data_IF_288545035438
#
_entry.id   IF_288545035438
#
_cell.length_a   1.000
_cell.length_b   1.000
_cell.length_c   1.000
_cell.angle_alpha   90.00
_cell.angle_beta   90.00
_cell.angle_gamma   90.00
#
_symmetry.space_group_name_H-M   'P 1'
#
loop_
_entity.id
_entity.type
_entity.pdbx_description
1 polymer ?
#
# COMPACT_ATOMS: atom_id res chain seq x y z
N UNK A 1 21.38 -45.20 35.39
CA UNK A 1 21.26 -44.48 36.84
C UNK A 1 21.45 -43.02 36.01
N UNK A 2 20.91 -42.19 36.08
CA UNK A 2 20.52 -41.42 35.31
C UNK A 2 20.86 -40.03 36.62
N UNK A 3 21.84 -39.14 36.00
CA UNK A 3 22.20 -37.97 37.47
C UNK A 3 21.85 -37.11 36.20
N UNK A 4 21.18 -36.12 37.77
CA UNK A 4 20.01 -34.78 37.03
C UNK A 4 20.83 -33.43 37.06
N UNK A 5 20.99 -32.71 35.83
CA UNK A 5 21.53 -31.38 35.36
C UNK A 5 21.17 -30.14 36.39
N UNK A 6 22.05 -30.03 36.93
CA UNK A 6 21.54 -28.91 37.66
C UNK A 6 21.91 -27.53 37.50
N UNK A 7 21.06 -26.43 37.04
CA UNK A 7 21.61 -25.37 36.10
C UNK A 7 22.10 -24.47 37.46
N UNK A 8 22.96 -24.07 37.12
CA UNK A 8 23.92 -23.03 37.45
C UNK A 8 23.30 -21.42 37.58
N UNK A 9 23.78 -20.89 38.39
CA UNK A 9 22.83 -19.88 39.13
C UNK A 9 23.87 -18.43 38.01
N UNK A 10 22.98 -17.73 36.99
CA UNK A 10 23.11 -16.60 36.41
C UNK A 10 23.81 -15.54 36.72
N UNK A 11 25.03 -15.56 36.41
CA UNK A 11 26.13 -14.32 36.86
C UNK A 11 24.81 -13.21 35.99
N UNK A 12 24.98 -12.47 37.05
CA UNK A 12 24.50 -10.59 36.42
C UNK A 12 25.72 -9.66 35.01
N UNK A 13 25.15 -9.82 34.33
CA UNK A 13 25.83 -9.06 32.84
C UNK A 13 25.90 -7.44 33.74
N UNK A 14 27.73 -7.22 33.63
CA UNK A 14 27.41 -5.66 33.92
C UNK A 14 26.63 -4.77 32.90
N UNK A 15 26.40 -3.42 33.59
CA UNK A 15 25.84 -2.67 32.75
C UNK A 15 26.57 -1.80 31.61
N UNK A 16 26.56 -1.71 30.47
CA UNK A 16 27.08 -1.26 29.74
C UNK A 16 26.81 0.31 29.58
N UNK A 17 28.09 1.39 29.92
CA UNK A 17 27.71 2.89 30.09
C UNK A 17 27.09 2.59 28.41
N UNK A 18 26.02 3.66 28.40
CA UNK A 18 24.96 4.16 27.48
C UNK A 18 25.82 4.83 27.05
N UNK A 19 25.55 4.14 25.21
CA UNK A 19 26.14 5.17 24.44
C UNK A 19 25.17 6.49 23.69
N UNK A 20 25.64 7.51 24.33
CA UNK A 20 25.06 8.91 24.68
C UNK A 20 24.62 9.27 22.48
N UNK A 21 23.28 9.72 22.95
CA UNK A 21 22.94 9.67 21.42
C UNK A 21 23.53 11.03 21.08
N UNK A 22 23.74 10.52 19.40
CA UNK A 22 25.15 11.59 18.52
C UNK A 22 23.79 13.38 18.96
N UNK A 23 24.35 14.16 19.12
CA UNK A 23 23.88 15.42 19.04
C UNK A 23 23.45 16.15 17.69
N UNK A 24 22.03 16.17 17.73
CA UNK A 24 21.13 16.51 16.65
C UNK A 24 22.17 17.76 15.83
N UNK A 25 21.70 17.96 14.72
CA UNK A 25 22.51 19.31 14.20
C UNK A 25 21.94 20.77 14.82
N UNK A 26 22.46 21.67 15.32
CA UNK A 26 21.82 23.18 16.35
C UNK A 26 20.93 23.67 15.27
N UNK A 27 19.90 24.18 16.09
CA UNK A 27 18.57 25.10 15.04
C UNK A 27 19.22 26.59 14.93
N UNK A 28 20.23 26.86 15.22
CA UNK A 28 20.91 27.97 14.80
C UNK A 28 21.41 27.93 12.66
N UNK A 29 21.88 27.15 12.65
CA UNK A 29 22.37 26.95 11.53
C UNK A 29 21.41 27.11 10.54
N UNK A 30 20.23 26.87 10.90
CA UNK A 30 18.63 26.86 9.85
C UNK A 30 18.18 28.60 9.16
N UNK A 31 18.81 29.21 9.46
CA UNK A 31 18.62 30.71 9.33
C UNK A 31 19.31 31.49 8.15
N UNK A 32 20.92 30.83 8.13
CA UNK A 32 21.76 31.32 7.74
C UNK A 32 21.67 30.80 5.46
N UNK A 33 21.33 29.40 5.71
CA UNK A 33 21.04 27.90 4.17
C UNK A 33 19.92 28.82 3.46
N UNK A 34 18.84 29.48 3.87
CA UNK A 34 17.94 30.00 3.35
C UNK A 34 18.01 31.52 2.61
N UNK A 35 19.22 32.23 2.98
CA UNK A 35 19.74 32.80 1.99
C UNK A 35 20.78 32.89 0.79
N UNK A 36 21.24 31.65 0.84
CA UNK A 36 21.62 31.00 -0.37
C UNK A 36 21.06 30.50 -1.34
N UNK A 37 20.08 29.71 -1.26
CA UNK A 37 19.24 28.94 -2.09
C UNK A 37 18.71 29.99 -3.33
N UNK A 38 18.56 31.17 -3.04
CA UNK A 38 18.08 32.39 -4.16
C UNK A 38 19.07 32.32 -5.10
N UNK A 39 19.91 32.62 -5.04
CA UNK A 39 21.17 33.32 -5.88
C UNK A 39 21.10 31.98 -7.01
N UNK A 40 21.14 30.45 -7.27
CA UNK A 40 21.43 29.65 -7.82
C UNK A 40 21.01 28.92 -9.59
N UNK A 41 19.14 30.06 -9.14
CA UNK A 41 18.24 29.39 -10.42
C UNK A 41 18.28 30.40 -11.38
N UNK A 42 18.94 31.75 -10.96
CA UNK A 42 18.79 32.34 -12.08
C UNK A 42 20.04 32.61 -13.56
N UNK A 43 21.34 32.09 -13.03
CA UNK A 43 22.20 31.96 -14.04
C UNK A 43 22.10 30.93 -14.92
N UNK A 44 21.51 29.56 -14.82
CA UNK A 44 20.70 28.58 -15.44
C UNK A 44 20.15 28.68 -16.59
N UNK A 45 19.24 29.63 -16.37
CA UNK A 45 17.46 29.50 -17.52
C UNK A 45 18.56 30.72 -18.77
N UNK A 46 19.50 31.63 -18.28
CA UNK A 46 20.30 32.92 -19.01
C UNK A 46 20.84 31.62 -20.11
N UNK A 47 21.55 30.78 -19.56
CA UNK A 47 22.88 29.77 -20.62
C UNK A 47 21.45 29.15 -21.45
N UNK A 48 20.52 29.08 -21.27
CA UNK A 48 19.82 27.92 -21.96
C UNK A 48 19.34 28.92 -23.46
N UNK A 49 18.96 29.79 -22.83
CA UNK A 49 18.34 30.98 -24.04
C UNK A 49 19.56 31.21 -24.78
N UNK A 50 20.47 31.48 -24.70
CA UNK A 50 21.49 31.80 -25.81
C UNK A 50 21.44 29.99 -27.08
N UNK A 51 21.39 29.27 -26.28
CA UNK A 51 21.82 28.15 -27.09
C UNK A 51 20.74 28.25 -28.32
N UNK A 52 19.39 28.65 -27.81
CA UNK A 52 18.38 28.24 -29.10
C UNK A 52 18.36 29.38 -30.23
N UNK A 53 19.40 30.59 -29.81
CA UNK A 53 18.87 31.82 -30.80
C UNK A 53 20.40 31.41 -31.88
N UNK A 54 21.48 30.64 -31.74
CA UNK A 54 22.42 30.75 -32.42
C UNK A 54 22.64 29.39 -33.88
N UNK A 55 21.34 29.08 -34.07
CA UNK A 55 20.55 27.78 -35.08
C UNK A 55 19.57 28.43 -36.12
N UNK A 56 19.78 29.63 -36.51
CA UNK A 56 19.00 30.31 -37.28
C UNK A 56 20.31 30.24 -38.50
N UNK A 57 20.04 29.95 -39.32
CA UNK A 57 21.19 29.86 -40.46
C UNK A 57 20.99 28.58 -41.55
N UNK A 58 20.08 28.78 -43.12
CA UNK A 58 20.29 28.32 -44.46
C UNK A 58 19.09 27.13 -44.30
N UNK A 59 18.17 27.52 -45.32
CA UNK A 59 17.43 27.12 -46.18
C UNK A 59 18.42 26.41 -47.45
N UNK A 60 17.78 25.12 -48.00
CA UNK A 60 17.79 24.60 -49.30
C UNK A 60 17.13 23.50 -49.27
N UNK A 61 16.33 23.26 -50.33
CA UNK A 61 15.43 22.57 -50.39
C UNK A 61 15.61 21.19 -51.66
N UNK A 62 14.45 20.62 -52.03
CA UNK A 62 14.06 18.80 -51.82
C UNK A 62 14.43 18.06 -53.01
N UNK A 63 14.76 16.56 -52.60
CA UNK A 63 14.38 15.36 -53.90
C UNK A 63 13.99 14.45 -53.00
N UNK A 64 13.25 14.10 -54.45
CA UNK A 64 12.31 12.87 -54.65
C UNK A 64 12.90 11.26 -54.00
N UNK A 65 11.53 10.45 -53.47
CA UNK A 65 11.79 8.65 -54.33
C UNK A 65 12.75 8.45 -53.36
N UNK A 66 12.12 7.24 -52.35
CA UNK A 66 11.59 5.85 -52.67
C UNK A 66 10.91 5.30 -51.61
N UNK A 67 9.77 4.35 -51.74
CA UNK A 67 9.46 3.49 -52.59
C UNK A 67 9.83 2.55 -51.84
N UNK A 68 8.80 0.99 -50.97
CA UNK A 68 9.06 0.38 -50.76
C UNK A 68 9.73 0.30 -49.24
N UNK A 69 8.77 -1.15 -48.50
CA UNK A 69 8.22 -1.87 -48.57
C UNK A 69 7.90 -2.73 -46.86
N UNK A 70 6.46 -2.88 -46.51
CA UNK A 70 6.09 -3.96 -45.80
C UNK A 70 6.67 -4.52 -44.36
N UNK A 71 6.50 -4.42 -43.32
CA UNK A 71 6.35 -5.63 -42.25
C UNK A 71 4.73 -5.93 -42.20
N UNK A 72 4.63 -7.36 -42.47
CA UNK A 72 3.67 -7.87 -41.98
C UNK A 72 3.06 -8.06 -40.53
N UNK A 73 1.98 -8.13 -40.78
CA UNK A 73 1.37 -8.54 -39.04
C UNK A 73 0.99 -10.29 -39.44
N UNK A 74 2.06 -10.80 -38.70
CA UNK A 74 1.77 -12.57 -38.32
C UNK A 74 0.64 -12.59 -37.19
N UNK A 75 -0.29 -12.40 -37.93
CA UNK A 75 -1.81 -13.29 -37.17
C UNK A 75 -1.56 -14.58 -37.01
N UNK A 76 -1.39 -15.38 -35.39
CA UNK A 76 -1.12 -16.14 -35.23
C UNK A 76 -2.73 -16.46 -34.75
N UNK A 77 -3.56 -16.84 -35.74
CA UNK A 77 -4.39 -17.88 -35.53
C UNK A 77 -4.44 -18.96 -34.87
N UNK A 78 -4.88 -19.33 -33.76
CA UNK A 78 -4.86 -20.68 -33.24
C UNK A 78 -6.16 -21.23 -33.10
N UNK A 79 -7.01 -21.89 -34.02
CA UNK A 79 -7.91 -22.63 -34.02
C UNK A 79 -7.78 -23.96 -33.83
N UNK A 80 -8.16 -24.34 -32.69
CA UNK A 80 -8.28 -25.77 -32.28
C UNK A 80 -9.81 -25.79 -31.88
N UNK A 81 -10.90 -26.37 -32.03
CA UNK A 81 -11.65 -27.42 -31.75
C UNK A 81 -12.05 -27.57 -30.39
N UNK A 82 -13.47 -27.61 -29.95
CA UNK A 82 -14.00 -28.09 -29.05
C UNK A 82 -14.41 -29.72 -29.24
N UNK A 83 -14.16 -30.67 -28.16
CA UNK A 83 -14.19 -31.33 -28.28
C UNK A 83 -15.25 -32.00 -26.98
N UNK A 84 -16.79 -32.22 -27.79
CA UNK A 84 -17.32 -32.63 -27.22
C UNK A 84 -17.57 -34.57 -26.83
N UNK A 85 -18.01 -34.91 -25.72
CA UNK A 85 -17.95 -35.97 -25.45
C UNK A 85 -18.54 -36.57 -23.89
N UNK A 86 -19.58 -36.99 -24.13
CA UNK A 86 -20.92 -37.54 -23.50
C UNK A 86 -20.68 -38.26 -21.89
N UNK A 87 -21.75 -38.14 -21.05
CA UNK A 87 -21.95 -38.93 -20.01
C UNK A 87 -20.72 -39.52 -18.71
N UNK A 88 -21.31 -38.70 -17.59
CA UNK A 88 -22.47 -39.83 -16.79
C UNK A 88 -23.52 -39.26 -15.76
N UNK A 89 -24.39 -40.35 -16.15
CA UNK A 89 -26.25 -40.46 -15.32
C UNK A 89 -25.06 -40.78 -13.98
N UNK A 90 -25.66 -40.25 -12.85
CA UNK A 90 -26.38 -40.59 -11.72
C UNK A 90 -27.60 -40.15 -11.27
N UNK A 91 -28.92 -41.18 -11.22
CA UNK A 91 -29.86 -40.54 -10.53
C UNK A 91 -30.24 -40.32 -9.21
N UNK A 92 -30.65 -39.05 -8.62
CA UNK A 92 -31.94 -39.30 -7.01
C UNK A 92 -31.18 -39.74 -6.20
N UNK A 93 -31.18 -39.43 -4.86
CA UNK A 93 -31.99 -39.72 -3.67
C UNK A 93 -32.83 -38.19 -3.55
N UNK A 94 -33.33 -38.93 -3.20
CA UNK A 94 -35.00 -38.03 -2.81
C UNK A 94 -34.78 -37.67 -1.37
N UNK A 95 -34.87 -36.62 -0.73
CA UNK A 95 -35.63 -36.67 0.81
C UNK A 95 -36.45 -34.89 0.98
N UNK A 96 -37.58 -35.01 0.71
CA UNK A 96 -38.90 -34.72 1.72
C UNK A 96 -38.42 -33.34 1.90
N UNK A 97 -38.85 -32.17 1.83
CA UNK A 97 -40.11 -31.28 2.91
C UNK A 97 -39.00 -30.81 4.20
N UNK A 98 -39.32 -29.96 4.49
CA UNK A 98 -39.73 -29.42 5.75
C UNK A 98 -39.59 -27.65 5.28
N UNK A 99 -40.85 -27.07 5.71
CA UNK A 99 -41.16 -25.49 5.64
C UNK A 99 -40.86 -25.04 6.95
N UNK A 100 -40.40 -23.93 6.48
CA UNK A 100 -40.48 -22.47 7.46
C UNK A 100 -39.75 -22.69 8.91
N UNK A 101 -39.30 -21.27 9.39
CA UNK A 101 -39.60 -19.95 8.81
C UNK A 101 -38.57 -19.18 8.32
N UNK A 102 -39.12 -18.16 7.05
CA UNK A 102 -37.61 -16.66 6.43
C UNK A 102 -38.05 -16.11 8.35
N UNK A 103 -37.19 -16.40 8.69
CA UNK A 103 -36.95 -14.88 9.32
C UNK A 103 -36.32 -14.04 8.63
N UNK A 104 -37.42 -13.58 8.25
CA UNK A 104 -36.28 -12.00 7.30
C UNK A 104 -36.00 -10.99 8.73
N UNK A 105 -34.53 -10.96 9.19
CA UNK A 105 -33.61 -10.46 9.52
C UNK A 105 -33.83 -8.86 8.76
N UNK A 106 -35.04 -8.17 8.91
CA UNK A 106 -34.95 -6.66 8.86
C UNK A 106 -33.44 -6.11 8.93
N UNK A 107 -33.05 -6.17 6.96
CA UNK A 107 -31.64 -5.57 7.17
C UNK A 107 -32.07 -3.75 8.09
N UNK A 108 -31.33 -3.53 9.04
CA UNK A 108 -31.61 -2.57 9.74
C UNK A 108 -30.07 -1.97 9.39
N UNK A 109 -29.70 -2.00 8.16
CA UNK A 109 -28.91 -0.71 7.51
C UNK A 109 -28.94 0.78 8.01
N UNK A 110 -28.71 0.68 9.37
CA UNK A 110 -28.54 2.04 9.84
C UNK A 110 -27.51 2.44 8.80
N UNK A 111 -27.74 3.25 7.81
CA UNK A 111 -26.90 4.05 6.64
C UNK A 111 -27.15 5.02 7.57
N UNK A 112 -26.05 5.54 8.98
CA UNK A 112 -25.43 6.33 9.19
C UNK A 112 -24.33 6.99 8.44
N UNK A 113 -24.88 6.97 7.01
CA UNK A 113 -23.79 7.99 6.20
C UNK A 113 -23.99 9.56 6.41
N UNK A 114 -23.23 10.31 7.47
CA UNK A 114 -23.23 11.28 7.46
C UNK A 114 -22.42 11.89 8.60
N UNK A 115 -21.44 12.96 8.54
CA UNK A 115 -20.50 13.31 9.83
C UNK A 115 -19.68 12.11 10.90
N UNK A 116 -18.71 11.84 10.41
CA UNK A 116 -17.74 11.00 11.48
C UNK A 116 -18.16 12.07 13.02
N UNK A 117 -18.73 11.57 13.82
CA UNK A 117 -19.60 11.64 14.96
C UNK A 117 -18.00 11.96 16.29
N UNK A 118 -17.88 12.82 17.01
CA UNK A 118 -16.65 12.84 17.62
C UNK A 118 -16.26 11.88 18.47
N UNK A 119 -16.34 10.64 18.16
CA UNK A 119 -16.69 9.21 18.42
C UNK A 119 -16.05 8.05 17.45
N UNK A 120 -15.75 8.78 16.24
CA UNK A 120 -14.71 8.10 15.51
C UNK A 120 -13.10 7.56 15.71
N UNK A 121 -12.76 6.21 15.71
CA UNK A 121 -11.44 6.21 15.57
C UNK A 121 -10.94 6.53 14.94
N UNK A 122 -9.38 6.65 14.68
CA UNK A 122 -8.40 7.07 13.97
C UNK A 122 -7.04 5.90 13.63
N UNK A 123 -7.33 6.48 12.26
CA UNK A 123 -5.32 5.15 11.95
C UNK A 123 -4.38 6.69 12.56
N UNK A 124 -3.40 6.25 12.94
CA UNK A 124 -2.22 7.23 13.11
C UNK A 124 -1.05 7.07 12.83
N UNK A 125 -1.00 7.77 12.12
CA UNK A 125 0.23 7.84 11.15
C UNK A 125 1.70 7.58 11.92
N UNK A 126 2.96 7.40 11.28
CA UNK A 126 4.52 7.29 11.43
C UNK A 126 4.68 8.61 12.50
N UNK A 127 4.18 9.36 12.29
CA UNK A 127 4.15 10.94 12.96
C UNK A 127 3.93 11.33 13.97
N UNK A 128 2.42 10.11 14.44
CA UNK A 128 1.59 10.37 15.48
C UNK A 128 0.08 11.11 15.21
N UNK A 129 0.46 11.33 13.86
CA UNK A 129 -1.24 12.39 13.51
C UNK A 129 -2.04 11.63 13.28
N UNK A 130 -3.59 12.14 14.00
CA UNK A 130 -4.69 10.96 13.70
C UNK A 130 -5.66 11.30 12.80
N UNK A 131 -5.69 10.21 11.69
CA UNK A 131 -6.31 10.23 10.36
C UNK A 131 -7.87 9.79 10.52
N UNK A 132 -8.34 10.41 10.14
CA UNK A 132 -9.70 10.00 9.58
C UNK A 132 -10.29 9.92 8.67
N UNK A 133 -10.78 8.48 8.18
CA UNK A 133 -11.02 8.36 6.29
C UNK A 133 -9.90 8.68 5.49
N UNK A 134 -7.92 7.81 5.75
CA UNK A 134 -6.92 8.56 4.84
C UNK A 134 -7.10 8.01 3.81
N UNK A 135 -6.80 8.11 3.07
CA UNK A 135 -6.60 7.72 1.50
C UNK A 135 -5.35 6.92 0.85
N UNK A 136 -4.39 7.07 2.36
CA UNK A 136 -3.09 6.40 2.19
C UNK A 136 -2.81 6.09 4.15
N UNK A 137 -2.51 4.61 3.65
CA UNK A 137 -1.97 4.07 5.02
C UNK A 137 -0.49 3.86 4.82
N UNK A 138 0.19 3.94 5.68
CA UNK A 138 1.92 3.85 5.68
C UNK A 138 2.18 3.02 6.91
N UNK A 139 1.33 3.18 7.87
CA UNK A 139 1.63 3.20 9.23
C UNK A 139 1.49 1.40 9.67
N UNK A 140 1.47 0.68 8.49
CA UNK A 140 1.53 -1.26 8.83
C UNK A 140 3.04 -0.91 8.98
N UNK A 141 4.06 -0.57 8.28
CA UNK A 141 5.47 -0.45 8.72
C UNK A 141 5.83 0.65 8.63
N UNK A 142 6.34 1.63 9.82
CA UNK A 142 6.79 3.08 9.69
C UNK A 142 8.31 3.24 9.37
N UNK A 143 8.99 2.07 9.37
CA UNK A 143 10.33 2.15 9.00
C UNK A 143 10.73 1.60 7.17
N UNK A 144 10.14 1.36 6.97
CA UNK A 144 10.60 0.44 5.40
C UNK A 144 9.08 0.86 4.36
N UNK A 145 8.37 0.58 4.91
CA UNK A 145 7.29 1.21 4.16
C UNK A 145 6.73 -0.37 3.07
N UNK A 146 7.24 -1.15 3.22
CA UNK A 146 7.32 -2.71 2.88
C UNK A 146 6.08 -3.37 2.38
N UNK A 147 5.32 -3.04 2.36
CA UNK A 147 3.46 -3.00 2.42
C UNK A 147 2.78 -1.54 3.35
N UNK A 148 2.20 -0.86 2.14
CA UNK A 148 1.03 0.34 2.56
C UNK A 148 -0.27 -0.09 1.59
N UNK A 149 -0.83 0.94 2.09
CA UNK A 149 -2.36 0.54 1.49
C UNK A 149 -2.63 2.76 0.67
N UNK A 150 -2.79 2.39 -0.23
CA UNK A 150 -2.99 3.26 -1.11
C UNK A 150 -4.51 3.48 -1.97
N UNK A 151 -4.85 4.87 -2.55
CA UNK A 151 -6.31 5.30 -3.23
C UNK A 151 -7.19 4.02 -2.17
N UNK A 152 -7.42 4.52 -0.67
CA UNK A 152 -8.35 3.90 0.02
C UNK A 152 -9.56 5.11 -0.07
N UNK A 153 -10.72 4.04 -0.13
CA UNK A 153 -12.03 4.51 -0.49
C UNK A 153 -12.95 3.78 0.96
N UNK A 154 -13.46 4.83 1.32
CA UNK A 154 -14.20 4.18 2.67
C UNK A 154 -15.74 4.17 2.76
N UNK A 155 -16.73 3.10 2.85
CA UNK A 155 -17.67 2.38 2.96
C UNK A 155 -18.50 2.95 3.69
N UNK A 156 -17.61 2.50 4.88
CA UNK A 156 -17.75 2.78 6.33
C UNK A 156 -16.79 3.30 7.36
N UNK A 157 -16.90 3.61 8.46
CA UNK A 157 -16.40 4.60 9.70
C UNK A 157 -16.72 4.75 10.88
N UNK A 158 -16.19 3.87 11.98
CA UNK A 158 -16.57 4.55 12.82
C UNK A 158 -15.90 4.14 14.32
N UNK A 159 -16.44 4.31 15.28
CA UNK A 159 -15.99 4.04 16.95
C UNK A 159 -14.87 2.52 16.70
N UNK A 160 -15.11 1.43 16.56
CA UNK A 160 -14.78 0.23 16.37
C UNK A 160 -14.23 -0.21 15.49
N UNK A 161 -14.39 -0.06 14.24
CA UNK A 161 -14.14 -0.52 12.99
C UNK A 161 -14.02 0.36 11.98
N UNK A 162 -14.01 0.39 10.54
CA UNK A 162 -13.71 1.02 9.47
C UNK A 162 -13.79 -0.15 8.33
N UNK A 163 -14.94 0.03 6.89
CA UNK A 163 -14.23 -0.85 5.85
C UNK A 163 -14.14 -0.03 4.82
N UNK A 164 -13.40 -0.66 3.84
CA UNK A 164 -13.12 0.25 2.62
C UNK A 164 -12.38 -0.73 2.08
N UNK A 165 -12.60 -0.10 1.14
CA UNK A 165 -11.34 -0.73 -0.75
C UNK A 165 -10.28 0.27 -0.56
N UNK A 166 -9.01 -0.73 -1.30
CA UNK A 166 -8.05 0.47 -2.00
C UNK A 166 -7.31 -0.99 -2.43
N UNK A 167 -5.80 -0.08 -2.77
CA UNK A 167 -4.72 -0.75 -3.15
C UNK A 167 -3.26 -1.41 -2.17
N UNK A 168 -3.06 -2.45 -2.04
CA UNK A 168 -1.91 -3.10 -1.09
C UNK A 168 -0.83 -2.96 -1.93
N UNK A 169 0.20 -1.74 -1.94
CA UNK A 169 1.32 -1.82 -1.98
C UNK A 169 2.33 -2.53 -1.29
N UNK A 170 3.25 -3.40 -2.06
CA UNK A 170 4.51 -3.84 -1.55
C UNK A 170 5.56 -3.98 -2.46
N UNK A 171 6.32 -3.98 -1.49
CA UNK A 171 8.08 -3.97 -2.17
C UNK A 171 8.25 -5.31 -1.97
N UNK A 172 8.94 -6.22 -3.19
CA UNK A 172 9.71 -7.11 -3.80
C UNK A 172 10.88 -7.28 -3.73
N UNK A 173 11.67 -7.60 -2.64
CA UNK A 173 12.67 -7.58 -2.56
C UNK A 173 13.82 -9.44 -3.14
N UNK A 174 13.74 -8.89 -4.64
CA UNK A 174 14.34 -10.29 -5.44
C UNK A 174 15.15 -9.52 -6.27
N UNK A 175 16.25 -9.68 -6.27
CA UNK A 175 17.32 -10.40 -5.43
C UNK A 175 17.37 -9.60 -4.30
N UNK A 176 17.22 -8.22 -4.10
CA UNK A 176 17.84 -7.41 -3.19
C UNK A 176 16.66 -6.23 -3.32
N UNK A 177 16.57 -5.48 -1.91
CA UNK A 177 15.46 -4.59 -2.07
C UNK A 177 15.90 -3.10 -3.21
N UNK A 178 17.37 -3.27 -3.41
CA UNK A 178 17.78 -2.08 -4.84
C UNK A 178 17.23 -2.17 -5.77
N UNK A 179 16.82 -3.39 -6.31
CA UNK A 179 17.19 -3.90 -7.48
C UNK A 179 15.52 -4.42 -7.47
N UNK A 180 14.80 -4.77 -6.21
CA UNK A 180 13.60 -5.22 -6.10
C UNK A 180 12.24 -4.31 -7.05
N UNK A 181 10.60 -4.91 -7.04
CA UNK A 181 10.08 -3.84 -7.67
C UNK A 181 8.51 -3.37 -6.42
N UNK A 182 8.14 -2.63 -6.94
CA UNK A 182 6.39 -2.58 -6.09
C UNK A 182 5.93 -3.06 -6.41
N UNK A 183 4.85 -4.02 -6.04
CA UNK A 183 3.96 -4.69 -6.57
C UNK A 183 2.47 -4.09 -6.04
N UNK A 184 1.37 -3.68 -6.85
CA UNK A 184 -0.23 -2.91 -6.56
C UNK A 184 -1.14 -4.28 -6.66
N UNK A 185 -1.92 -4.64 -5.63
CA UNK A 185 -2.83 -5.32 -5.69
C UNK A 185 -4.01 -4.73 -5.12
N UNK A 186 -5.41 -5.10 -5.69
CA UNK A 186 -6.49 -4.55 -5.14
C UNK A 186 -7.54 -5.73 -4.17
N UNK A 187 -7.55 -4.69 -3.22
CA UNK A 187 -8.39 -5.51 -2.08
C UNK A 187 -9.39 -4.40 -0.96
N UNK A 188 -9.87 -5.46 -0.19
CA UNK A 188 -10.98 -5.10 0.69
C UNK A 188 -9.94 -4.98 2.23
N UNK A 189 -10.67 -4.09 2.67
CA UNK A 189 -9.85 -3.73 4.08
C UNK A 189 -10.62 -3.52 5.02
N UNK A 190 -10.42 -3.62 6.70
CA UNK A 190 -11.63 -3.83 7.65
C UNK A 190 -10.69 -3.42 8.62
N UNK A 191 -10.54 -2.70 9.39
CA UNK A 191 -9.62 -1.63 10.46
C UNK A 191 -10.52 -2.05 11.83
N UNK A 192 -9.72 -2.47 12.74
CA UNK A 192 -10.32 -3.38 14.03
C UNK A 192 -9.22 -3.14 15.06
N UNK A 193 -9.50 -3.57 16.16
CA UNK A 193 -8.55 -3.73 17.73
C UNK A 193 -8.50 -1.72 17.93
N UNK A 194 -9.73 -1.58 18.20
CA UNK A 194 -9.77 -0.26 18.69
C UNK A 194 -9.53 0.07 20.21
N UNK A 195 -8.32 0.79 20.31
CA UNK A 195 -8.27 0.84 21.59
C UNK A 195 -8.00 2.34 21.63
N UNK A 196 -8.41 3.71 22.76
CA UNK A 196 -8.58 4.89 23.22
C UNK A 196 -8.71 6.16 21.58
N UNK A 197 -9.43 5.11 21.13
CA UNK A 197 -9.90 5.44 19.37
C UNK A 197 -8.95 5.48 18.91
N UNK A 198 -7.75 4.54 18.47
CA UNK A 198 -7.26 4.33 17.64
C UNK A 198 -7.29 2.87 17.16
N UNK A 199 -7.50 2.81 15.96
CA UNK A 199 -7.48 1.52 15.18
C UNK A 199 -5.82 0.77 15.46
N UNK A 200 -6.09 -0.52 15.86
CA UNK A 200 -4.60 -1.40 16.07
C UNK A 200 -4.29 -2.07 14.94
N UNK A 201 -5.07 -2.66 14.25
CA UNK A 201 -5.47 -3.50 13.18
C UNK A 201 -5.90 -2.94 11.59
N UNK A 202 -5.52 -3.91 10.84
CA UNK A 202 -5.81 -3.42 9.40
C UNK A 202 -5.91 -4.98 8.95
N UNK A 203 -6.92 -5.35 8.75
CA UNK A 203 -7.04 -6.74 7.65
C UNK A 203 -7.46 -6.73 6.41
N UNK A 204 -6.43 -7.04 5.52
CA UNK A 204 -6.23 -6.94 4.21
C UNK A 204 -6.75 -8.15 3.45
N UNK A 205 -7.78 -8.03 2.36
CA UNK A 205 -8.24 -9.30 1.66
C UNK A 205 -8.32 -9.33 0.58
N UNK A 206 -7.82 -9.91 -0.34
CA UNK A 206 -7.11 -9.94 -1.87
C UNK A 206 -8.68 -10.46 -2.73
N UNK A 207 -8.25 -10.20 -4.17
CA UNK A 207 -9.37 -10.52 -5.04
C UNK A 207 -9.93 -12.32 -5.00
N UNK A 208 -8.88 -13.14 -4.37
CA UNK A 208 -9.00 -14.48 -4.01
C UNK A 208 -9.50 -14.63 -2.93
N UNK A 209 -9.89 -13.79 -2.24
CA UNK A 209 -10.67 -13.87 -0.83
C UNK A 209 -9.64 -14.06 0.33
N UNK A 210 -8.10 -14.18 -0.06
CA UNK A 210 -7.04 -14.48 0.89
C UNK A 210 -7.04 -13.62 1.74
N UNK A 211 -6.95 -13.37 2.93
CA UNK A 211 -6.95 -12.45 3.91
C UNK A 211 -5.67 -12.50 5.04
N UNK A 212 -5.23 -11.04 4.97
CA UNK A 212 -3.51 -11.31 6.16
C UNK A 212 -4.12 -9.53 6.83
N UNK A 213 -3.64 -10.24 8.17
CA UNK A 213 -3.86 -9.02 9.12
C UNK A 213 -2.85 -8.35 9.45
N UNK A 214 -2.63 -6.90 9.23
CA UNK A 214 -1.38 -6.37 9.65
C UNK A 214 -1.58 -5.30 11.37
N UNK A 215 -0.57 -5.58 12.39
CA UNK A 215 -0.47 -4.65 13.07
C UNK A 215 -0.33 -3.12 12.76
N UNK A 216 -0.90 -2.04 12.91
CA UNK A 216 -0.73 -0.59 12.93
C UNK A 216 0.17 -0.07 13.97
N UNK A 217 1.22 -0.28 13.15
CA UNK A 217 2.69 0.87 14.11
C UNK A 217 2.77 2.17 14.03
N UNK A 218 1.73 2.69 13.68
CA UNK A 218 1.51 4.39 13.83
C UNK A 218 1.50 4.70 15.22
N UNK A 219 2.25 5.86 15.55
CA UNK A 219 2.34 6.53 16.89
C UNK A 219 1.07 6.99 17.74
N UNK A 220 0.48 5.87 17.88
CA UNK A 220 -0.91 6.22 18.79
C UNK A 220 -0.68 6.67 20.15
N UNK A 221 -1.24 7.68 20.60
CA UNK A 221 -1.02 8.09 22.11
C UNK A 221 -1.41 6.96 22.98
N UNK A 222 -0.24 6.61 24.05
CA UNK A 222 -0.35 5.63 24.76
C UNK A 222 -1.76 5.52 25.94
#
# INVERSE_FOLDING_TARGET
>A
MTEPFTPGPHDPQPDEPGSDPAAGPDPSSRRTTILLAVSAVAAVAIVIAAILIATSGSSDSPTAASASRSSTPTTETVTVTPSTTDETTTTEETTTTTEAPSTEESASSTASETAGNGRDAAVYDCAGNPQVRPTEITSIYCGDNAVSLTNMQWTRWGAREAVGSGTEVRKVCEPNCAQGSVVGEQVTVVLGDVTKKAFGTVTVTDENGTSKTYRLTGNAPN
#
